data_IF_726246081062
#
_entry.id   IF_726246081062
#
_cell.length_a   1.000
_cell.length_b   1.000
_cell.length_c   1.000
_cell.angle_alpha   90.00
_cell.angle_beta   90.00
_cell.angle_gamma   90.00
#
_symmetry.space_group_name_H-M   'P 1'
#
loop_
_entity.id
_entity.type
_entity.pdbx_description
1 polymer ?
#
# COMPACT_ATOMS: atom_id res chain seq x y z
N UNK A 1 85.10 6.99 22.67
CA UNK A 1 84.64 5.70 24.11
C UNK A 1 83.50 5.35 24.00
N UNK A 2 83.12 4.42 24.03
CA UNK A 2 82.10 3.30 23.38
C UNK A 2 80.85 3.20 24.61
N UNK A 3 79.84 3.23 24.51
CA UNK A 3 78.68 2.36 25.56
C UNK A 3 77.71 2.16 24.86
N UNK A 4 77.40 0.72 24.58
CA UNK A 4 76.32 0.00 23.51
C UNK A 4 75.50 0.15 25.56
N UNK A 5 74.26 0.10 25.41
CA UNK A 5 73.28 -0.32 26.06
C UNK A 5 72.24 -1.41 24.98
N UNK A 6 71.60 -2.24 25.77
CA UNK A 6 70.81 -3.44 25.09
C UNK A 6 69.20 -3.16 25.82
N UNK A 7 68.44 -3.53 24.72
CA UNK A 7 66.88 -3.30 24.38
C UNK A 7 66.38 -4.57 25.08
N UNK A 8 65.60 -4.64 26.43
CA UNK A 8 65.38 -5.74 26.64
C UNK A 8 64.07 -6.08 25.78
N UNK A 9 63.32 -7.44 25.17
CA UNK A 9 62.40 -7.51 24.81
C UNK A 9 61.42 -7.79 24.89
N UNK A 10 60.63 -6.94 24.50
CA UNK A 10 58.51 -7.06 24.98
C UNK A 10 57.93 -7.79 25.19
N UNK A 11 57.05 -8.70 26.30
CA UNK A 11 56.30 -9.88 25.83
C UNK A 11 54.82 -9.46 25.56
N UNK A 12 54.58 -11.06 24.68
CA UNK A 12 53.17 -10.47 23.62
C UNK A 12 52.31 -11.03 24.49
N UNK A 13 51.51 -9.97 24.71
CA UNK A 13 50.06 -9.99 25.47
C UNK A 13 49.09 -10.33 24.21
N UNK A 14 47.90 -11.75 24.75
CA UNK A 14 47.06 -12.17 24.10
C UNK A 14 46.20 -11.46 23.18
N UNK A 15 45.57 -11.01 22.51
CA UNK A 15 44.64 -10.37 21.99
C UNK A 15 43.26 -11.29 22.03
N UNK A 16 42.28 -10.90 23.27
CA UNK A 16 41.12 -11.57 23.44
C UNK A 16 40.71 -11.38 22.40
N UNK A 17 39.99 -12.48 21.95
CA UNK A 17 38.83 -12.41 20.65
C UNK A 17 37.40 -11.74 21.63
N UNK A 18 36.88 -10.92 21.28
CA UNK A 18 35.77 -10.44 21.47
C UNK A 18 34.46 -11.45 20.76
N UNK A 19 33.78 -12.18 21.25
CA UNK A 19 33.08 -12.72 20.34
C UNK A 19 32.03 -11.96 19.49
N UNK A 20 31.39 -11.69 18.83
CA UNK A 20 30.43 -11.15 17.50
C UNK A 20 29.47 -10.88 18.19
N UNK A 21 28.80 -10.24 18.27
CA UNK A 21 27.17 -9.95 19.06
C UNK A 21 26.12 -10.63 17.14
N UNK A 22 25.77 -11.87 17.48
CA UNK A 22 25.23 -12.29 16.75
C UNK A 22 24.03 -11.59 16.89
N UNK A 23 23.64 -10.19 16.18
CA UNK A 23 22.80 -9.45 15.63
C UNK A 23 21.67 -10.56 14.77
N UNK A 24 20.56 -11.37 15.31
CA UNK A 24 20.11 -11.54 14.35
C UNK A 24 19.20 -11.00 13.64
N UNK A 25 19.77 -11.61 12.24
CA UNK A 25 19.17 -11.19 10.76
C UNK A 25 17.71 -11.10 11.03
N UNK A 26 17.37 -9.92 11.30
CA UNK A 26 15.25 -10.06 11.24
C UNK A 26 15.17 -10.74 9.43
N UNK A 27 14.42 -11.70 9.33
CA UNK A 27 14.08 -12.10 7.79
C UNK A 27 12.89 -11.08 8.27
N UNK A 28 12.90 -10.16 7.52
CA UNK A 28 12.37 -9.96 6.93
C UNK A 28 10.86 -10.43 5.72
N UNK A 29 10.48 -11.31 6.27
CA UNK A 29 8.94 -12.53 5.68
C UNK A 29 8.83 -11.71 5.08
N UNK A 30 8.70 -12.01 3.54
CA UNK A 30 7.69 -11.04 2.63
C UNK A 30 6.14 -11.07 2.98
N UNK A 31 5.20 -10.86 2.93
CA UNK A 31 3.60 -11.06 3.68
C UNK A 31 3.33 -11.77 2.45
N UNK A 32 3.13 -13.12 2.26
CA UNK A 32 2.23 -13.48 1.20
C UNK A 32 0.71 -12.84 1.01
N UNK A 33 0.42 -12.54 -0.07
CA UNK A 33 -0.39 -12.58 -0.37
C UNK A 33 -1.43 -13.14 -1.75
N UNK A 34 -2.65 -14.02 -1.10
CA UNK A 34 -3.66 -14.67 -1.94
C UNK A 34 -4.87 -13.86 -2.53
N UNK A 35 -5.34 -14.54 -3.26
CA UNK A 35 -6.97 -14.77 -3.85
C UNK A 35 -7.60 -15.59 -3.77
N UNK A 36 -8.99 -15.54 -2.98
CA UNK A 36 -9.34 -16.97 -2.84
C UNK A 36 -9.59 -17.33 -4.55
N UNK A 37 -10.26 -18.69 -4.71
CA UNK A 37 -10.38 -19.21 -5.88
C UNK A 37 -11.83 -18.57 -6.63
N UNK A 38 -12.68 -18.19 -5.53
CA UNK A 38 -14.25 -17.76 -6.47
C UNK A 38 -13.99 -16.20 -6.18
N UNK A 39 -13.06 -15.54 -6.23
CA UNK A 39 -12.24 -14.30 -6.57
C UNK A 39 -11.75 -14.06 -7.83
N UNK A 40 -10.41 -14.90 -8.15
CA UNK A 40 -9.97 -15.20 -8.82
C UNK A 40 -10.47 -14.86 -10.90
N UNK A 41 -11.51 -15.11 -11.03
CA UNK A 41 -12.78 -14.47 -12.04
C UNK A 41 -12.63 -13.34 -11.86
N UNK A 42 -12.61 -12.91 -10.92
CA UNK A 42 -13.54 -11.28 -10.89
C UNK A 42 -12.51 -10.22 -10.82
N UNK A 43 -11.45 -10.51 -9.90
CA UNK A 43 -10.59 -9.30 -9.55
C UNK A 43 -9.20 -9.88 -9.58
N UNK A 44 -8.38 -8.92 -9.76
CA UNK A 44 -6.89 -9.60 -10.01
C UNK A 44 -6.30 -8.25 -9.24
N UNK A 45 -5.31 -8.65 -8.30
CA UNK A 45 -4.91 -7.30 -7.68
C UNK A 45 -3.77 -6.94 -8.01
N UNK A 46 -3.56 -5.60 -8.05
CA UNK A 46 -1.82 -5.43 -8.16
C UNK A 46 -1.32 -5.26 -6.67
N UNK A 47 0.15 -5.62 -6.36
CA UNK A 47 -0.20 -5.85 -5.14
C UNK A 47 1.70 -5.22 -4.45
N UNK A 48 2.19 -3.97 -4.36
CA UNK A 48 3.01 -3.18 -4.36
C UNK A 48 3.55 -3.03 -2.42
N UNK A 49 5.15 -3.44 -2.12
CA UNK A 49 5.60 -3.67 -0.98
C UNK A 49 6.67 -2.32 -0.77
N UNK A 50 6.86 -1.65 0.19
CA UNK A 50 7.78 -0.94 0.76
C UNK A 50 8.10 -0.82 1.78
N UNK A 51 9.48 -0.55 2.04
CA UNK A 51 10.72 -0.32 3.11
C UNK A 51 11.18 0.80 3.17
N UNK A 52 11.56 1.93 4.57
CA UNK A 52 11.89 2.81 4.55
C UNK A 52 11.62 3.99 3.91
N UNK A 53 10.02 3.82 3.77
CA UNK A 53 9.42 5.06 3.60
C UNK A 53 9.93 6.40 4.62
N UNK A 54 9.03 7.54 4.53
CA UNK A 54 9.32 8.64 4.71
C UNK A 54 8.15 9.56 4.59
N UNK A 55 6.86 9.44 5.27
CA UNK A 55 5.95 9.89 5.23
C UNK A 55 5.66 11.47 6.03
N UNK A 56 5.63 12.10 5.10
CA UNK A 56 5.10 13.77 5.64
C UNK A 56 4.07 14.44 5.70
N UNK A 57 3.69 15.03 6.30
CA UNK A 57 2.00 15.55 6.66
C UNK A 57 1.61 16.03 4.83
N UNK A 58 2.23 17.21 4.37
CA UNK A 58 2.64 17.28 3.72
C UNK A 58 3.69 17.61 2.48
N UNK A 59 3.72 17.14 1.39
CA UNK A 59 4.51 17.69 0.36
C UNK A 59 4.60 18.54 -0.92
N UNK A 60 4.95 19.98 -1.02
CA UNK A 60 4.61 21.10 -2.23
C UNK A 60 5.09 20.25 -3.24
N UNK A 61 6.08 19.39 -3.31
CA UNK A 61 6.37 18.87 -4.73
C UNK A 61 5.78 18.47 -5.51
N UNK A 62 4.63 17.63 -4.34
CA UNK A 62 3.08 17.15 -5.09
C UNK A 62 1.71 18.47 -6.00
N UNK A 63 1.70 19.23 -5.74
CA UNK A 63 0.78 20.11 -5.70
C UNK A 63 0.36 20.59 -7.17
N UNK A 64 1.37 21.02 -7.69
CA UNK A 64 1.27 20.98 -9.15
C UNK A 64 1.21 19.64 -10.00
N UNK A 65 1.70 18.60 -9.68
CA UNK A 65 1.16 17.42 -10.70
C UNK A 65 0.04 16.53 -10.07
N UNK A 66 -0.73 16.72 -8.87
CA UNK A 66 -1.65 16.28 -8.25
C UNK A 66 -2.65 17.29 -9.51
N UNK A 67 -2.58 19.02 -8.92
CA UNK A 67 -3.43 19.53 -9.95
C UNK A 67 -3.73 19.39 -11.38
N UNK A 68 -2.67 19.34 -11.96
CA UNK A 68 -3.22 19.10 -13.21
C UNK A 68 -3.49 17.29 -13.41
N UNK A 69 -3.57 16.58 -12.72
CA UNK A 69 -3.94 15.06 -13.06
C UNK A 69 -5.52 15.17 -12.46
N UNK A 70 -5.85 16.20 -11.70
CA UNK A 70 -7.13 16.77 -11.31
C UNK A 70 -7.92 17.44 -12.67
N UNK A 71 -7.10 18.48 -13.03
CA UNK A 71 -7.75 18.76 -14.77
C UNK A 71 -7.43 18.27 -15.88
N UNK A 72 -6.70 17.42 -15.79
CA UNK A 72 -6.73 16.29 -17.34
C UNK A 72 -8.24 15.13 -16.27
N UNK A 73 -8.62 14.48 -15.68
CA UNK A 73 -9.19 13.64 -15.17
C UNK A 73 -11.18 14.23 -15.54
N UNK A 74 -10.86 15.46 -15.13
CA UNK A 74 -12.22 16.49 -15.54
C UNK A 74 -13.02 16.57 -16.91
N UNK A 75 -11.85 16.60 -18.09
CA UNK A 75 -11.78 16.41 -19.15
C UNK A 75 -12.30 15.33 -19.57
N UNK A 76 -12.18 13.66 -18.59
CA UNK A 76 -12.12 12.42 -19.42
C UNK A 76 -13.94 11.98 -19.43
N UNK A 77 -14.31 11.33 -20.16
CA UNK A 77 -15.60 11.02 -19.97
C UNK A 77 -15.37 9.77 -19.15
N UNK A 78 -17.12 9.67 -18.69
CA UNK A 78 -17.04 8.60 -17.20
C UNK A 78 -17.04 6.92 -17.49
N UNK A 79 -16.63 6.81 -18.70
CA UNK A 79 -16.91 5.15 -19.41
C UNK A 79 -16.18 3.79 -18.33
N UNK A 80 -14.82 4.60 -17.53
CA UNK A 80 -13.75 3.38 -16.84
C UNK A 80 -14.45 3.17 -15.77
N UNK A 81 -15.26 3.61 -15.52
CA UNK A 81 -16.34 3.11 -14.46
C UNK A 81 -16.71 1.26 -14.35
N UNK A 82 -17.19 1.26 -15.57
CA UNK A 82 -18.06 0.27 -15.88
C UNK A 82 -17.45 -0.99 -15.24
N UNK A 83 -15.98 -1.53 -15.31
CA UNK A 83 -15.33 -2.51 -14.97
C UNK A 83 -15.21 -2.59 -13.34
N UNK A 84 -14.99 -1.71 -12.88
CA UNK A 84 -14.91 -1.37 -11.54
C UNK A 84 -16.57 -1.77 -10.77
N UNK A 85 -17.19 -0.99 -11.18
CA UNK A 85 -18.42 -1.67 -11.05
C UNK A 85 -19.27 -2.99 -11.32
N UNK A 86 -18.93 -3.42 -12.23
CA UNK A 86 -19.25 -4.96 -12.35
C UNK A 86 -18.38 -6.19 -11.77
N UNK A 87 -17.19 -5.42 -11.16
CA UNK A 87 -16.44 -6.04 -10.12
C UNK A 87 -17.48 -6.27 -8.70
N UNK A 88 -17.53 -4.84 -8.20
CA UNK A 88 -18.41 -4.45 -7.04
C UNK A 88 -19.48 -5.37 -7.21
N UNK A 89 -20.59 -5.24 -8.25
CA UNK A 89 -21.38 -6.11 -8.01
C UNK A 89 -21.38 -7.87 -7.84
N UNK A 90 -20.49 -8.45 -8.60
CA UNK A 90 -20.18 -9.72 -8.42
C UNK A 90 -19.34 -10.09 -7.00
N UNK A 91 -18.59 -9.17 -6.41
CA UNK A 91 -18.12 -9.47 -4.97
C UNK A 91 -18.59 -8.58 -4.00
N UNK A 92 -20.20 -8.74 -3.92
CA UNK A 92 -21.34 -8.53 -2.75
C UNK A 92 -21.18 -7.03 -2.41
N UNK A 93 -20.93 -6.15 -3.58
CA UNK A 93 -20.82 -4.77 -3.32
C UNK A 93 -21.40 -4.17 -4.07
N UNK A 94 -22.76 -3.10 -3.49
CA UNK A 94 -23.38 -2.76 -4.84
C UNK A 94 -22.86 -0.85 -4.50
N UNK A 95 -22.41 -0.72 -6.01
CA UNK A 95 -21.98 0.30 -6.10
C UNK A 95 -22.56 1.63 -5.90
N UNK A 96 -23.89 1.45 -5.88
CA UNK A 96 -24.90 2.70 -6.06
C UNK A 96 -24.48 3.35 -4.17
N UNK A 97 -24.85 1.96 -3.40
CA UNK A 97 -25.07 2.46 -2.12
C UNK A 97 -23.75 2.45 -1.28
N UNK A 98 -22.57 2.19 -2.12
CA UNK A 98 -20.95 1.84 -1.48
C UNK A 98 -19.71 2.03 -2.84
N UNK A 99 -19.93 3.62 -3.13
CA UNK A 99 -19.11 3.73 -4.33
C UNK A 99 -18.18 3.41 -3.92
N UNK A 100 -17.27 2.84 -5.21
CA UNK A 100 -15.81 2.89 -5.20
C UNK A 100 -14.84 4.05 -5.16
N UNK A 101 -13.93 4.02 -4.43
CA UNK A 101 -13.04 5.09 -4.26
C UNK A 101 -12.43 5.49 -5.26
N UNK A 102 -12.23 5.32 -6.08
CA UNK A 102 -12.07 5.72 -7.47
C UNK A 102 -12.83 6.85 -7.82
N UNK A 103 -14.12 6.14 -7.47
CA UNK A 103 -15.42 6.93 -8.26
C UNK A 103 -15.92 7.65 -7.37
N UNK A 104 -15.52 7.98 -6.10
CA UNK A 104 -15.70 8.78 -5.12
C UNK A 104 -14.89 10.16 -5.43
N UNK A 105 -13.14 9.72 -5.25
CA UNK A 105 -12.36 10.93 -5.89
C UNK A 105 -12.57 11.80 -7.16
N UNK A 106 -13.06 11.18 -8.44
CA UNK A 106 -13.59 11.22 -9.31
C UNK A 106 -14.90 12.74 -9.26
N UNK A 107 -15.93 11.91 -8.66
CA UNK A 107 -16.92 12.78 -8.51
C UNK A 107 -16.55 14.03 -7.62
N UNK A 108 -15.41 13.82 -6.37
CA UNK A 108 -15.31 15.43 -5.45
C UNK A 108 -14.39 15.93 -6.99
N UNK A 109 -13.63 15.79 -7.89
CA UNK A 109 -12.57 16.65 -8.12
C UNK A 109 -13.71 17.02 -9.63
N UNK A 110 -14.63 16.32 -9.98
CA UNK A 110 -15.98 16.94 -11.24
C UNK A 110 -16.81 18.47 -10.33
N UNK A 111 -16.57 18.11 -9.32
CA UNK A 111 -17.64 19.35 -8.19
C UNK A 111 -16.53 20.63 -8.42
N UNK A 112 -15.65 20.54 -8.96
CA UNK A 112 -14.46 21.50 -8.43
C UNK A 112 -14.01 21.16 -7.44
N UNK A 113 -14.02 20.40 -6.32
CA UNK A 113 -13.27 20.20 -5.28
C UNK A 113 -12.03 19.82 -5.56
N UNK A 114 -10.68 19.89 -5.14
CA UNK A 114 -9.56 18.99 -4.33
C UNK A 114 -9.34 17.54 -3.92
N UNK A 115 -8.46 17.27 -4.64
CA UNK A 115 -8.19 15.91 -3.85
C UNK A 115 -7.89 16.21 -2.16
N UNK A 116 -8.70 14.74 -1.44
CA UNK A 116 -8.02 15.46 0.14
C UNK A 116 -6.54 15.48 0.30
N UNK A 117 -6.20 16.34 0.97
CA UNK A 117 -4.56 15.87 1.77
C UNK A 117 -4.49 15.79 3.05
N UNK A 118 -3.77 14.51 3.01
CA UNK A 118 -4.24 13.58 3.94
C UNK A 118 -2.16 13.45 4.67
N UNK A 119 -1.37 13.04 4.00
CA UNK A 119 -0.04 12.85 4.10
C UNK A 119 0.84 12.28 2.64
N UNK A 120 1.68 12.49 2.62
CA UNK A 120 2.12 11.92 1.62
C UNK A 120 2.21 11.24 0.77
N UNK A 121 1.57 9.64 1.63
CA UNK A 121 1.48 8.61 1.10
C UNK A 121 0.00 8.31 0.57
N UNK A 122 -0.75 8.85 1.65
CA UNK A 122 -2.05 8.79 1.64
C UNK A 122 -1.92 9.75 -0.19
N UNK A 123 -1.60 10.54 -0.32
CA UNK A 123 -1.72 11.75 -1.33
C UNK A 123 -1.65 11.33 -2.65
N UNK A 124 -0.31 10.37 -2.79
CA UNK A 124 0.48 9.79 -3.85
C UNK A 124 -1.11 8.58 -4.39
N UNK A 125 -1.43 7.52 -3.44
CA UNK A 125 -2.67 6.92 -3.05
C UNK A 125 -4.26 7.37 -4.10
N UNK A 126 -4.67 8.60 -3.63
CA UNK A 126 -5.57 9.00 -3.80
C UNK A 126 -5.34 9.88 -5.00
N UNK A 127 -4.20 10.21 -5.95
CA UNK A 127 -3.92 10.66 -7.23
C UNK A 127 -3.49 9.50 -8.04
N UNK A 128 -2.91 8.35 -7.73
CA UNK A 128 -3.00 6.87 -8.59
C UNK A 128 -4.62 6.70 -9.06
N UNK A 129 -5.30 6.90 -7.42
CA UNK A 129 -6.81 5.96 -7.67
C UNK A 129 -7.62 6.96 -8.85
N UNK A 130 -7.44 8.43 -8.48
CA UNK A 130 -8.15 9.35 -9.33
C UNK A 130 -7.61 9.04 -10.99
N UNK A 131 -6.22 9.33 -10.97
CA UNK A 131 -5.90 9.25 -12.66
C UNK A 131 -6.44 7.34 -13.16
N UNK A 132 -5.71 7.05 -12.13
CA UNK A 132 -6.03 5.46 -12.65
C UNK A 132 -7.53 5.16 -12.88
N UNK A 133 -8.67 5.35 -12.60
CA UNK A 133 -9.75 5.61 -11.92
C UNK A 133 -10.17 3.83 -11.38
N UNK A 134 -9.13 3.08 -10.58
CA UNK A 134 -8.80 1.77 -10.26
C UNK A 134 -9.46 2.24 -8.42
N UNK A 135 -10.02 1.71 -7.77
CA UNK A 135 -9.54 1.48 -6.63
C UNK A 135 -8.44 1.04 -5.85
N UNK A 136 -7.88 1.90 -4.82
CA UNK A 136 -6.78 1.67 -4.24
C UNK A 136 -7.02 1.16 -2.73
N UNK A 137 -5.95 0.50 -2.12
CA UNK A 137 -5.83 -0.10 -0.42
C UNK A 137 -4.48 0.49 -0.15
N UNK A 138 -4.60 1.06 1.14
CA UNK A 138 -3.02 1.26 1.63
C UNK A 138 -3.38 1.32 3.28
N UNK A 139 -1.93 0.54 3.45
CA UNK A 139 -1.86 0.34 4.73
C UNK A 139 -0.53 0.10 5.10
N UNK A 140 -0.34 0.31 6.42
CA UNK A 140 0.66 -0.14 7.51
C UNK A 140 0.64 -1.22 7.35
N UNK A 141 2.26 -1.67 6.84
CA UNK A 141 2.71 -3.29 7.04
C UNK A 141 2.98 -3.31 8.40
N UNK A 142 3.36 -2.99 9.31
CA UNK A 142 3.55 -3.02 10.53
C UNK A 142 2.64 -3.45 11.63
N UNK A 143 1.57 -3.20 11.20
CA UNK A 143 -0.21 -3.56 11.28
C UNK A 143 -1.00 -4.86 11.08
N UNK A 144 0.31 -5.20 10.12
CA UNK A 144 -0.70 -6.49 9.69
C UNK A 144 -0.15 -8.19 10.10
N UNK A 145 -0.78 -8.68 10.54
CA UNK A 145 -0.35 -9.92 11.09
C UNK A 145 -0.38 -10.93 10.34
N UNK A 146 0.90 -11.98 10.08
CA UNK A 146 1.11 -12.92 8.94
C UNK A 146 0.82 -12.66 7.66
N UNK A 147 0.53 -13.76 7.09
CA UNK A 147 -0.11 -13.20 5.21
C UNK A 147 -1.55 -12.71 5.36
N UNK A 148 -1.41 -11.95 3.65
CA UNK A 148 -2.82 -11.48 3.66
C UNK A 148 -3.97 -12.30 3.06
N UNK A 149 -5.00 -12.25 2.77
CA UNK A 149 -5.46 -13.22 1.70
C UNK A 149 -6.85 -11.96 1.11
N UNK A 150 -7.16 -12.20 0.04
CA UNK A 150 -8.45 -11.40 -0.57
C UNK A 150 -9.81 -12.16 -0.62
N UNK A 151 -10.67 -12.08 -0.12
CA UNK A 151 -11.72 -12.68 -0.10
C UNK A 151 -12.78 -12.78 0.21
N UNK A 152 -14.39 -13.26 0.25
CA UNK A 152 -15.39 -13.11 0.58
C UNK A 152 -15.72 -12.94 2.54
N UNK A 153 -15.72 -12.27 2.89
CA UNK A 153 -15.97 -12.17 4.55
C UNK A 153 -17.34 -12.91 5.30
N UNK A 154 -16.79 -13.89 6.22
CA UNK A 154 -17.61 -14.24 6.84
C UNK A 154 -18.76 -13.72 7.37
N UNK A 155 -19.90 -14.38 7.46
CA UNK A 155 -21.21 -14.03 7.92
C UNK A 155 -21.23 -12.64 9.23
N UNK A 156 -20.01 -12.78 10.33
CA UNK A 156 -20.09 -12.03 11.88
C UNK A 156 -18.79 -11.01 11.57
N UNK A 157 -18.45 -11.13 10.11
CA UNK A 157 -16.74 -10.48 9.98
C UNK A 157 -17.36 -8.94 9.86
N UNK A 158 -16.57 -8.03 10.78
CA UNK A 158 -16.55 -6.74 10.49
C UNK A 158 -15.57 -5.93 10.95
N UNK A 159 -15.13 -4.79 10.67
CA UNK A 159 -13.68 -3.63 11.00
C UNK A 159 -14.56 -2.97 11.08
N UNK A 160 -14.00 -1.81 12.36
CA UNK A 160 -13.85 -0.27 12.69
C UNK A 160 -13.13 0.17 11.01
N UNK A 161 -13.80 0.87 10.48
CA UNK A 161 -13.36 1.93 9.16
C UNK A 161 -12.37 3.10 9.85
N UNK A 162 -12.01 3.65 9.30
CA UNK A 162 -10.82 4.99 9.50
C UNK A 162 -11.96 6.04 9.78
N UNK A 163 -13.10 6.03 9.98
CA UNK A 163 -13.84 7.10 10.29
C UNK A 163 -14.81 6.87 11.51
N UNK A 164 -14.13 5.50 12.35
CA UNK A 164 -15.10 4.96 13.24
C UNK A 164 -16.44 4.19 12.65
N UNK A 165 -16.56 4.27 11.63
CA UNK A 165 -18.23 3.35 11.44
C UNK A 165 -17.72 1.89 11.57
N UNK A 166 -18.48 1.04 11.96
CA UNK A 166 -18.60 -0.14 11.53
C UNK A 166 -18.42 -0.81 10.18
N UNK A 167 -17.43 -1.44 9.50
CA UNK A 167 -17.74 -2.21 8.22
C UNK A 167 -17.55 -3.67 8.06
N UNK A 168 -19.31 -4.02 7.96
CA UNK A 168 -19.40 -4.97 7.92
C UNK A 168 -19.20 -5.82 6.45
N UNK A 169 -18.33 -6.96 6.27
CA UNK A 169 -17.76 -7.40 5.21
C UNK A 169 -18.49 -9.07 4.59
N UNK A 170 -19.71 -9.80 5.50
CA UNK A 170 -20.29 -10.85 5.18
C UNK A 170 -20.94 -10.98 3.69
N UNK A 171 -20.24 -11.93 3.12
CA UNK A 171 -20.37 -12.17 1.38
C UNK A 171 -19.67 -10.99 0.52
N UNK A 172 -18.87 -10.06 1.59
CA UNK A 172 -18.66 -8.92 0.66
C UNK A 172 -16.97 -9.30 0.44
N UNK A 173 -16.33 -8.69 -0.96
CA UNK A 173 -15.13 -8.73 -0.66
C UNK A 173 -14.29 -7.66 0.32
N UNK A 174 -12.99 -8.66 1.03
CA UNK A 174 -12.43 -8.15 1.69
C UNK A 174 -10.85 -8.50 1.63
N UNK A 175 -10.06 -7.55 2.10
CA UNK A 175 -8.46 -8.04 2.86
C UNK A 175 -8.53 -8.43 4.07
N UNK A 176 -8.02 -9.89 4.22
CA UNK A 176 -7.90 -10.46 5.64
C UNK A 176 -6.74 -10.66 6.11
N UNK A 177 -6.18 -10.18 7.41
CA UNK A 177 -4.94 -11.15 7.76
C UNK A 177 -5.02 -11.91 8.87
N UNK A 178 -3.94 -12.46 9.91
CA UNK A 178 -4.64 -13.29 10.59
C UNK A 178 -5.28 -12.81 11.91
N UNK A 179 -5.49 -11.58 11.93
CA UNK A 179 -6.44 -10.79 12.92
C UNK A 179 -7.79 -10.77 12.64
N UNK A 180 -8.00 -10.65 11.06
CA UNK A 180 -9.16 -10.87 10.22
C UNK A 180 -9.55 -9.55 9.31
N UNK A 181 -10.55 -9.26 9.04
CA UNK A 181 -11.04 -8.28 7.62
C UNK A 181 -10.25 -6.74 8.14
N UNK A 182 -9.25 -6.04 7.48
CA UNK A 182 -8.87 -4.87 7.52
C UNK A 182 -9.53 -3.98 6.42
N UNK A 183 -9.54 -4.22 5.34
CA UNK A 183 -9.69 -3.84 4.23
C UNK A 183 -10.61 -4.22 3.01
N UNK A 184 -11.62 -2.69 2.51
CA UNK A 184 -11.88 -3.46 1.01
C UNK A 184 -12.18 -2.49 0.11
N UNK A 185 -12.17 -2.64 -1.23
CA UNK A 185 -11.99 -1.36 -1.99
C UNK A 185 -12.94 0.03 -2.19
N UNK A 186 -13.67 -0.38 -1.17
CA UNK A 186 -14.38 1.13 -0.49
C UNK A 186 -13.87 1.64 0.58
N UNK A 187 -13.15 1.22 1.49
CA UNK A 187 -12.62 1.37 2.80
C UNK A 187 -12.26 0.77 3.68
N UNK A 188 -11.01 1.06 4.31
CA UNK A 188 -10.01 1.06 4.87
C UNK A 188 -9.97 0.85 6.41
N UNK A 189 -9.51 0.08 7.27
CA UNK A 189 -9.65 -0.12 8.73
C UNK A 189 -9.00 0.92 8.83
N UNK A 190 -9.27 1.53 10.65
CA UNK A 190 -8.19 2.24 11.69
C UNK A 190 -7.14 1.09 11.90
N UNK A 191 -7.30 0.42 12.17
CA UNK A 191 -5.97 -0.70 12.60
C UNK A 191 -4.80 -0.10 11.77
N UNK A 192 -4.93 -0.53 10.46
CA UNK A 192 -3.77 -0.90 9.74
C UNK A 192 -3.94 0.70 8.65
N UNK A 193 -4.17 1.52 9.21
CA UNK A 193 -4.26 2.84 8.64
C UNK A 193 -3.06 3.71 8.68
N UNK A 194 -2.34 4.03 7.40
CA UNK A 194 -1.20 4.59 7.58
C UNK A 194 -1.34 6.23 8.20
N UNK A 195 -0.08 6.70 8.79
CA UNK A 195 0.29 7.88 9.71
C UNK A 195 1.15 7.90 9.27
N UNK A 196 2.07 9.16 9.59
CA UNK A 196 3.16 9.76 9.40
C UNK A 196 4.26 8.96 10.23
N UNK A 197 4.14 8.24 11.16
CA UNK A 197 4.82 7.39 11.22
C UNK A 197 5.10 6.26 10.88
N UNK A 198 4.75 5.98 9.74
CA UNK A 198 4.81 4.79 8.97
C UNK A 198 5.67 4.73 8.39
N UNK A 199 6.72 3.68 8.11
CA UNK A 199 7.74 3.05 7.21
C UNK A 199 7.66 1.92 6.24
N UNK A 200 6.80 1.36 6.67
CA UNK A 200 6.45 0.35 5.59
C UNK A 200 4.85 0.25 5.63
N UNK A 201 4.96 -0.10 3.93
CA UNK A 201 3.33 -0.11 3.37
C UNK A 201 3.25 -0.97 2.78
N UNK A 202 1.94 -1.83 2.78
CA UNK A 202 1.18 -2.97 1.57
C UNK A 202 0.29 -1.42 0.96
N UNK A 203 0.27 -1.30 -0.33
CA UNK A 203 -0.17 -0.48 -1.44
C UNK A 203 -1.10 -1.89 -2.16
N UNK A 204 -2.25 -1.89 -2.21
CA UNK A 204 -3.58 -2.25 -3.30
C UNK A 204 -4.05 -2.02 -4.43
N UNK A 205 -3.75 -2.30 -5.30
CA UNK A 205 -4.73 -2.27 -6.82
C UNK A 205 -5.80 -2.81 -6.45
N UNK A 206 -7.14 -2.43 -6.68
CA UNK A 206 -8.22 -3.60 -6.79
C UNK A 206 -8.54 -3.18 -8.38
N UNK A 207 -8.05 -4.39 -9.19
CA UNK A 207 -8.29 -4.00 -10.67
C UNK A 207 -10.00 -5.56 -10.81
N UNK A 208 -10.78 -4.75 -11.41
CA UNK A 208 -11.55 -6.11 -12.45
C UNK A 208 -10.84 -7.03 -13.10
N UNK A 209 -10.71 -8.44 -13.39
CA UNK A 209 -9.86 -9.09 -13.92
C UNK A 209 -9.71 -8.69 -15.44
N UNK A 210 -10.87 -8.20 -15.61
CA UNK A 210 -10.74 -7.97 -17.54
C UNK A 210 -9.40 -6.23 -17.72
N UNK A 211 -8.95 -5.76 -16.63
CA UNK A 211 -8.04 -4.90 -16.81
C UNK A 211 -6.76 -5.59 -17.39
N UNK A 212 -6.51 -5.10 -18.63
CA UNK A 212 -5.29 -5.82 -19.05
C UNK A 212 -4.15 -5.80 -18.78
N UNK A 213 -3.24 -7.27 -18.43
CA UNK A 213 -2.02 -7.07 -18.08
C UNK A 213 -0.89 -5.59 -18.12
N UNK A 214 -0.65 -5.70 -19.04
CA UNK A 214 -0.07 -4.48 -19.37
C UNK A 214 -0.57 -3.16 -19.04
N UNK A 215 -1.56 -2.67 -18.98
CA UNK A 215 -2.25 -1.52 -18.14
C UNK A 215 -1.73 -1.36 -16.90
N UNK A 216 -2.46 -2.85 -15.85
CA UNK A 216 -2.29 -2.98 -14.49
C UNK A 216 -0.63 -2.90 -14.40
N UNK A 217 0.42 -3.73 -15.21
CA UNK A 217 1.84 -3.17 -14.97
C UNK A 217 2.25 -1.79 -14.91
N UNK A 218 1.85 -1.20 -15.99
CA UNK A 218 1.86 0.41 -15.87
C UNK A 218 1.42 0.94 -14.69
N UNK A 219 0.30 0.57 -14.57
CA UNK A 219 -0.23 0.99 -13.36
C UNK A 219 0.78 0.98 -11.62
N UNK A 220 0.98 0.07 -12.07
CA UNK A 220 1.80 -0.64 -10.39
C UNK A 220 3.75 0.39 -10.47
N UNK A 221 3.86 -0.07 -11.81
CA UNK A 221 5.22 1.22 -12.09
C UNK A 221 4.79 2.61 -12.24
N UNK A 222 4.42 2.48 -12.46
CA UNK A 222 3.64 4.70 -11.84
C UNK A 222 3.59 4.72 -10.71
N UNK A 223 2.57 3.72 -10.10
CA UNK A 223 2.32 4.44 -8.55
C UNK A 223 3.58 4.17 -7.89
N UNK A 224 4.81 2.89 -7.81
CA UNK A 224 5.74 2.56 -7.53
C UNK A 224 6.56 3.98 -7.50
N UNK A 225 7.14 4.06 -8.66
CA UNK A 225 8.08 5.22 -8.83
C UNK A 225 7.26 6.80 -8.18
N UNK A 226 6.25 7.09 -7.97
CA UNK A 226 5.83 8.23 -7.38
C UNK A 226 5.83 7.61 -5.77
N UNK A 227 5.39 6.61 -5.17
CA UNK A 227 5.78 6.20 -4.13
C UNK A 227 7.27 6.78 -3.53
N UNK A 228 8.10 6.21 -4.89
CA UNK A 228 9.83 6.39 -4.46
C UNK A 228 10.19 7.61 -4.53
N UNK A 229 9.52 8.53 -5.01
CA UNK A 229 10.16 9.90 -5.65
C UNK A 229 10.00 10.58 -4.76
N UNK A 230 8.16 10.43 -3.83
CA UNK A 230 7.94 11.43 -2.84
C UNK A 230 7.82 11.05 -1.07
N UNK A 231 8.33 9.69 -1.19
CA UNK A 231 8.31 9.03 0.10
C UNK A 231 9.62 8.27 0.33
N UNK A 232 10.32 8.56 -0.79
CA UNK A 232 11.66 7.32 -1.14
C UNK A 232 11.85 6.00 -0.53
N UNK A 233 12.78 6.00 0.51
CA UNK A 233 12.47 3.97 0.58
C UNK A 233 13.08 3.11 -0.45
N UNK A 234 12.46 2.27 -0.54
CA UNK A 234 12.67 1.05 -1.47
C UNK A 234 11.50 0.57 -1.83
N UNK A 235 10.94 -0.17 -3.01
CA UNK A 235 9.93 -1.05 -3.15
C UNK A 235 10.79 -2.76 -3.23
N UNK A 236 9.97 -3.25 -2.37
CA UNK A 236 10.28 -4.59 -1.83
C UNK A 236 9.87 -5.78 -2.60
N UNK A 237 8.57 -5.69 -3.43
CA UNK A 237 7.45 -6.43 -3.62
C UNK A 237 6.66 -5.73 -5.09
N UNK A 238 6.59 -6.16 -6.32
CA UNK A 238 5.80 -5.63 -6.94
C UNK A 238 5.45 -7.22 -7.73
N UNK A 239 3.76 -7.30 -8.10
CA UNK A 239 2.82 -8.60 -8.32
C UNK A 239 1.83 -8.15 -8.47
N UNK A 240 1.50 -8.52 -9.48
CA UNK A 240 -0.20 -9.10 -9.92
C UNK A 240 -0.64 -10.22 -9.08
N UNK A 241 -1.71 -10.86 -8.99
CA UNK A 241 -1.88 -11.54 -8.38
C UNK A 241 -3.42 -12.16 -8.91
#
# INVERSE_FOLDING_TARGET
MSARSEVPAADAAAEGIIPGRDTPLVQSTAVQFSVSADLQPIVRPGVLTFDGLIVTSHDPRMDAPVAAAEAAVRMRPPEESAAVRGMFRRTGLDPTKRRPSSEALLRRVRKGEALPRINSLVDICNWCSLEFQLPYGLYDRDRIEGDVVLRLGGEDESYTGIRKDEVHVAGRIALADARGPFGNPSSDSARTMVTDAATRALMIVFAPAEVPLPRLEQVLAISSARTLAYCGGTETSRRIV
#
